data_IF_065306850463
#
_entry.id   IF_065306850463
#
_cell.length_a   1.000
_cell.length_b   1.000
_cell.length_c   1.000
_cell.angle_alpha   90.00
_cell.angle_beta   90.00
_cell.angle_gamma   90.00
#
_symmetry.space_group_name_H-M   'P 1'
#
loop_
_entity.id
_entity.type
_entity.pdbx_description
1 polymer ?
#
# COMPACT_ATOMS: atom_id res chain seq x y z
N UNK A 1 -22.93 1.98 -40.88
CA UNK A 1 -21.29 1.24 -40.41
C UNK A 1 -20.88 2.31 -38.57
N UNK A 2 -21.11 3.34 -39.03
CA UNK A 2 -21.28 4.22 -37.47
C UNK A 2 -22.01 4.16 -36.31
N UNK A 3 -23.36 3.76 -36.82
CA UNK A 3 -24.18 3.20 -35.81
C UNK A 3 -23.70 1.92 -34.74
N UNK A 4 -23.25 0.90 -35.73
CA UNK A 4 -22.46 -0.27 -35.10
C UNK A 4 -21.66 -0.04 -34.17
N UNK A 5 -20.53 0.54 -34.73
CA UNK A 5 -19.50 1.51 -33.81
C UNK A 5 -19.72 1.74 -32.66
N UNK A 6 -20.45 3.17 -32.51
CA UNK A 6 -21.53 3.51 -31.78
C UNK A 6 -21.96 2.57 -30.57
N UNK A 7 -22.61 1.56 -31.03
CA UNK A 7 -23.23 0.22 -30.38
C UNK A 7 -22.08 -0.43 -29.74
N UNK A 8 -21.32 -1.03 -30.57
CA UNK A 8 -19.73 -1.80 -29.75
C UNK A 8 -19.66 -1.29 -29.16
N UNK A 9 -19.19 0.55 -28.75
CA UNK A 9 -18.46 1.10 -28.11
C UNK A 9 -18.90 1.49 -26.52
N UNK A 10 -20.68 1.70 -26.51
CA UNK A 10 -21.14 1.96 -25.46
C UNK A 10 -21.35 0.25 -24.90
N UNK A 11 -21.74 -0.09 -25.78
CA UNK A 11 -21.58 -2.05 -25.15
C UNK A 11 -20.38 -2.13 -24.19
N UNK A 12 -18.82 -2.02 -24.58
CA UNK A 12 -18.32 -2.19 -24.21
C UNK A 12 -17.87 -1.56 -22.82
N UNK A 13 -18.10 -0.09 -22.87
CA UNK A 13 -17.93 0.89 -21.76
C UNK A 13 -18.97 0.23 -20.53
N UNK A 14 -20.72 -0.32 -21.48
CA UNK A 14 -21.34 -1.09 -19.92
C UNK A 14 -20.96 -2.06 -19.65
N UNK A 15 -20.01 -2.86 -20.04
CA UNK A 15 -19.41 -3.71 -19.59
C UNK A 15 -18.58 -3.77 -18.58
N UNK A 16 -17.41 -3.11 -18.75
CA UNK A 16 -16.42 -2.49 -18.07
C UNK A 16 -17.31 -1.46 -16.50
N UNK A 17 -18.24 -0.78 -16.51
CA UNK A 17 -18.86 -0.11 -15.86
C UNK A 17 -19.36 -1.09 -14.70
N UNK A 18 -20.31 -1.99 -15.35
CA UNK A 18 -20.61 -2.98 -14.99
C UNK A 18 -19.90 -3.68 -13.93
N UNK A 19 -18.28 -4.53 -14.75
CA UNK A 19 -17.68 -5.22 -14.10
C UNK A 19 -17.08 -3.97 -12.38
N UNK A 20 -17.09 -3.21 -12.82
CA UNK A 20 -16.30 -1.91 -11.92
C UNK A 20 -17.29 -1.94 -10.96
N UNK A 21 -18.57 -1.55 -11.27
CA UNK A 21 -19.77 -1.55 -10.34
C UNK A 21 -20.10 -2.83 -9.30
N UNK A 22 -19.69 -3.96 -9.94
CA UNK A 22 -19.65 -4.70 -9.37
C UNK A 22 -18.62 -5.28 -7.87
N UNK A 23 -16.86 -4.77 -8.56
CA UNK A 23 -15.96 -4.69 -7.08
C UNK A 23 -16.15 -3.21 -6.51
N UNK A 24 -16.89 -2.47 -7.10
CA UNK A 24 -17.03 -1.25 -6.15
C UNK A 24 -17.96 -1.82 -4.83
N UNK A 25 -18.77 -3.02 -4.82
CA UNK A 25 -19.72 -3.29 -3.79
C UNK A 25 -18.96 -4.40 -2.86
N UNK A 26 -17.90 -4.42 -3.60
CA UNK A 26 -16.84 -5.37 -2.74
C UNK A 26 -15.87 -5.22 -1.97
N UNK A 27 -15.90 -3.62 -2.38
CA UNK A 27 -14.69 -2.99 -1.14
C UNK A 27 -14.75 -2.58 -0.20
N UNK A 28 -14.45 -3.34 1.14
CA UNK A 28 -14.34 -3.44 2.22
C UNK A 28 -13.52 -1.69 2.46
N UNK A 29 -13.80 -0.80 3.60
CA UNK A 29 -13.62 0.65 4.49
C UNK A 29 -12.39 0.39 4.74
N UNK A 30 -11.33 -1.04 5.42
CA UNK A 30 -10.21 -0.98 5.22
C UNK A 30 -9.70 -0.77 3.87
N UNK A 31 -10.30 -1.72 3.00
CA UNK A 31 -9.28 -1.60 1.70
C UNK A 31 -8.90 -0.08 0.71
N UNK A 32 -10.31 0.27 1.23
CA UNK A 32 -10.34 2.06 0.78
C UNK A 32 -9.35 3.00 1.90
N UNK A 33 -8.79 2.39 3.43
CA UNK A 33 -7.78 2.96 4.01
C UNK A 33 -6.51 2.50 3.48
N UNK A 34 -6.57 1.07 3.25
CA UNK A 34 -5.02 0.97 2.15
C UNK A 34 -4.47 1.96 1.51
N UNK A 35 -5.59 2.02 0.47
CA UNK A 35 -5.37 2.66 -0.64
C UNK A 35 -4.71 4.47 -0.42
N UNK A 36 -5.99 4.56 0.22
CA UNK A 36 -5.44 6.45 0.85
C UNK A 36 -4.01 6.67 1.27
N UNK A 37 -3.89 5.25 1.94
CA UNK A 37 -2.31 5.40 3.09
C UNK A 37 -1.31 4.97 2.31
N UNK A 38 -1.99 4.12 0.68
CA UNK A 38 -0.60 3.69 -0.42
C UNK A 38 -0.18 5.21 -1.61
N UNK A 39 -1.19 6.00 -1.53
CA UNK A 39 -1.24 7.50 -2.08
C UNK A 39 -0.35 8.10 -1.22
N UNK A 40 -0.77 8.25 -0.12
CA UNK A 40 -0.17 9.17 0.35
C UNK A 40 1.52 9.29 1.20
N UNK A 41 1.80 7.51 1.01
CA UNK A 41 3.56 7.06 0.97
C UNK A 41 3.56 7.39 -0.20
N UNK A 42 3.35 7.12 -1.39
CA UNK A 42 3.99 7.51 -2.61
C UNK A 42 4.31 9.21 -2.92
N UNK A 43 3.28 10.24 -2.31
CA UNK A 43 3.21 11.53 -2.12
C UNK A 43 4.63 11.98 -1.42
N UNK A 44 4.55 11.05 -0.04
CA UNK A 44 5.60 11.37 0.75
C UNK A 44 7.20 11.27 0.29
N UNK A 45 6.73 9.92 -0.02
CA UNK A 45 8.49 9.62 -0.90
C UNK A 45 8.89 10.34 -1.97
N UNK A 46 8.17 11.05 -2.97
CA UNK A 46 8.12 11.54 -3.45
C UNK A 46 8.85 13.10 -3.12
N UNK A 47 8.14 13.87 -2.46
CA UNK A 47 8.18 15.01 -1.91
C UNK A 47 9.88 14.93 -1.04
N UNK A 48 10.08 13.68 -0.19
CA UNK A 48 11.11 13.71 0.37
C UNK A 48 12.50 13.68 -0.83
N UNK A 49 11.81 12.96 -2.02
CA UNK A 49 13.42 12.89 -2.91
C UNK A 49 13.55 14.04 -3.30
N UNK A 50 12.82 15.19 -3.72
CA UNK A 50 12.33 16.63 -4.20
C UNK A 50 13.37 16.60 -3.27
N UNK A 51 13.07 17.13 -2.07
CA UNK A 51 14.10 18.13 -1.40
C UNK A 51 15.09 18.10 -0.82
N UNK A 52 15.32 16.85 -0.42
CA UNK A 52 16.50 16.33 -0.25
C UNK A 52 17.55 15.77 -1.67
N UNK A 53 17.21 16.35 -2.72
CA UNK A 53 17.83 16.43 -4.08
C UNK A 53 18.26 14.95 -4.02
N UNK A 54 17.62 13.54 -4.08
CA UNK A 54 17.64 12.50 -3.60
C UNK A 54 16.96 11.54 -5.18
N UNK A 55 15.60 12.32 -5.55
CA UNK A 55 14.93 11.94 -6.64
C UNK A 55 15.65 10.88 -7.76
N UNK A 56 15.29 10.42 -8.02
CA UNK A 56 15.29 9.24 -9.31
C UNK A 56 14.35 8.27 -9.63
N UNK A 57 14.14 8.69 -11.05
CA UNK A 57 12.95 7.80 -11.40
C UNK A 57 13.20 6.42 -11.49
N UNK A 58 14.21 6.12 -10.87
CA UNK A 58 14.48 4.68 -11.22
C UNK A 58 13.59 4.30 -9.08
N UNK A 59 14.49 5.14 -8.07
CA UNK A 59 13.71 4.69 -6.68
C UNK A 59 11.72 5.13 -7.05
N UNK A 60 11.58 6.27 -7.85
CA UNK A 60 10.10 6.17 -7.82
C UNK A 60 9.50 5.24 -8.44
N UNK A 61 10.14 4.49 -9.69
CA UNK A 61 8.76 3.27 -10.08
C UNK A 61 8.94 2.08 -9.30
N UNK A 62 10.86 2.05 -8.47
CA UNK A 62 10.42 1.03 -7.48
C UNK A 62 9.50 0.79 -6.44
N UNK A 63 9.52 2.19 -5.89
CA UNK A 63 8.45 2.64 -4.85
C UNK A 63 6.88 2.08 -5.59
N UNK A 64 6.44 2.45 -6.74
CA UNK A 64 4.96 1.74 -7.59
C UNK A 64 5.13 0.31 -7.40
N UNK A 65 6.07 -0.21 -8.16
CA UNK A 65 6.22 -1.48 -8.31
C UNK A 65 5.54 -1.99 -6.82
N UNK A 66 6.14 -1.92 -5.67
CA UNK A 66 6.36 -2.75 -4.45
C UNK A 66 5.04 -2.61 -3.88
N UNK A 67 4.41 -1.16 -4.17
CA UNK A 67 3.04 -0.89 -4.08
C UNK A 67 2.27 -2.23 -4.50
N UNK A 68 2.52 -2.23 -5.90
CA UNK A 68 1.10 -3.02 -6.92
C UNK A 68 1.39 -4.65 -6.30
N UNK A 69 2.67 -4.97 -6.05
CA UNK A 69 3.10 -6.17 -5.33
C UNK A 69 2.16 -6.61 -4.07
N UNK A 70 1.66 -5.68 -3.57
CA UNK A 70 0.56 -5.69 -2.22
C UNK A 70 -0.52 -6.38 -2.96
N UNK A 71 -1.18 -6.19 -4.09
CA UNK A 71 -2.38 -6.69 -4.52
C UNK A 71 -2.32 -8.11 -4.58
N UNK A 72 -1.35 -9.07 -4.90
CA UNK A 72 -1.11 -10.37 -4.70
C UNK A 72 -1.11 -10.79 -3.33
N UNK A 73 -1.22 -10.20 -2.07
CA UNK A 73 -0.89 -10.78 -1.00
C UNK A 73 -2.40 -10.40 -0.54
N UNK A 74 -3.29 -9.41 -0.50
CA UNK A 74 -4.42 -9.48 -0.19
C UNK A 74 -5.26 -10.02 -1.10
N UNK A 75 -5.24 -10.65 -2.13
CA UNK A 75 -5.62 -11.67 -2.89
C UNK A 75 -5.57 -13.41 -1.76
N UNK A 76 -4.24 -13.66 -1.93
CA UNK A 76 -4.00 -14.57 -1.34
C UNK A 76 -5.25 -14.79 0.13
N UNK A 77 -4.79 -13.48 0.73
CA UNK A 77 -5.82 -13.68 2.11
C UNK A 77 -7.25 -13.99 1.69
N UNK A 78 -7.71 -13.02 0.96
CA UNK A 78 -9.36 -13.37 0.66
C UNK A 78 -9.40 -14.90 -0.03
N UNK A 79 -8.61 -15.30 -0.85
CA UNK A 79 -8.65 -16.63 -1.34
C UNK A 79 -8.31 -17.27 -0.37
N UNK A 80 -8.04 -16.74 1.24
CA UNK A 80 -7.75 -18.10 2.35
C UNK A 80 -9.71 -18.01 2.89
N UNK A 81 -10.02 -17.20 2.72
CA UNK A 81 -11.18 -16.81 3.54
C UNK A 81 -12.14 -17.32 2.83
N UNK A 82 -12.14 -17.23 1.62
CA UNK A 82 -13.21 -18.35 1.04
C UNK A 82 -13.28 -19.45 1.08
N UNK A 83 -12.02 -20.15 1.33
CA UNK A 83 -11.48 -21.37 1.55
C UNK A 83 -12.21 -22.09 2.20
N UNK A 84 -11.94 -21.04 3.66
CA UNK A 84 -12.15 -21.86 4.99
C UNK A 84 -13.89 -21.52 5.06
N UNK A 85 -14.26 -20.62 4.55
CA UNK A 85 -15.92 -20.35 4.84
C UNK A 85 -16.31 -21.58 3.80
N UNK A 86 -15.99 -21.61 2.63
CA UNK A 86 -16.52 -22.87 2.00
C UNK A 86 -16.65 -24.19 2.70
N UNK A 87 -15.55 -24.76 3.39
CA UNK A 87 -15.23 -26.09 4.08
C UNK A 87 -16.39 -25.69 5.31
N UNK A 88 -16.53 -24.42 5.99
CA UNK A 88 -17.25 -24.58 7.26
C UNK A 88 -18.85 -24.62 6.95
N UNK A 89 -19.16 -24.24 5.92
CA UNK A 89 -20.77 -24.47 5.32
C UNK A 89 -20.77 -26.04 4.74
N UNK A 90 -20.02 -26.44 4.45
CA UNK A 90 -20.16 -28.00 4.06
C UNK A 90 -20.51 -28.87 4.91
N UNK A 91 -19.88 -28.62 6.29
CA UNK A 91 -19.66 -28.98 7.67
C UNK A 91 -20.88 -28.23 8.53
N UNK A 92 -22.21 -27.81 8.25
CA UNK A 92 -23.37 -27.00 8.70
C UNK A 92 -22.79 -26.30 9.67
N UNK A 93 -21.08 -25.36 10.10
CA UNK A 93 -21.09 -24.49 10.63
C UNK A 93 -20.86 -23.16 10.04
N UNK A 94 -21.69 -22.15 10.82
CA UNK A 94 -21.50 -20.88 10.63
C UNK A 94 -20.38 -20.25 11.31
N UNK A 95 -19.54 -19.57 10.34
CA UNK A 95 -18.54 -18.80 11.48
C UNK A 95 -19.16 -17.48 11.75
N UNK A 96 -20.09 -17.00 11.58
CA UNK A 96 -20.77 -15.80 11.71
C UNK A 96 -19.96 -14.72 11.17
N UNK A 97 -18.66 -14.49 10.99
CA UNK A 97 -17.47 -13.61 10.49
C UNK A 97 -17.27 -14.33 9.12
N UNK A 98 -16.62 -13.07 7.78
CA UNK A 98 -15.68 -13.16 6.71
C UNK A 98 -14.64 -12.72 6.36
N UNK A 99 -13.67 -12.71 6.01
CA UNK A 99 -12.42 -12.05 5.13
C UNK A 99 -11.80 -11.46 6.35
N UNK A 100 -11.79 -11.85 7.09
CA UNK A 100 -10.71 -11.76 8.57
C UNK A 100 -8.96 -11.98 8.29
N UNK A 101 -8.88 -13.05 7.26
CA UNK A 101 -7.65 -13.20 7.23
C UNK A 101 -6.87 -12.04 5.47
N UNK A 102 -7.72 -11.42 4.62
CA UNK A 102 -7.63 -10.77 4.23
C UNK A 102 -7.73 -8.99 5.11
N UNK A 103 -8.61 -8.87 5.58
CA UNK A 103 -8.64 -8.02 6.33
C UNK A 103 -7.72 -7.65 7.26
N UNK A 104 -7.34 -8.70 7.87
CA UNK A 104 -5.41 -8.49 8.85
C UNK A 104 -4.86 -8.40 7.87
N UNK A 105 -4.21 -8.94 6.26
CA UNK A 105 -3.32 -8.59 5.67
C UNK A 105 -3.21 -6.81 4.92
N UNK A 106 -4.74 -6.60 4.88
CA UNK A 106 -4.89 -5.15 4.40
C UNK A 106 -4.51 -4.45 5.81
N UNK A 107 -4.80 -4.44 7.22
CA UNK A 107 -4.30 -3.68 8.11
C UNK A 107 -2.81 -3.95 8.35
N UNK A 108 -1.92 -5.02 8.19
CA UNK A 108 -0.48 -5.57 8.41
C UNK A 108 0.11 -4.55 7.08
N UNK A 109 -0.34 -4.55 5.87
CA UNK A 109 -0.04 -3.58 5.27
C UNK A 109 -0.52 -1.80 5.21
N UNK A 110 -1.10 -1.57 5.74
CA UNK A 110 -1.38 -0.45 5.94
C UNK A 110 -0.25 0.11 7.19
N UNK A 111 -0.45 -0.68 8.53
CA UNK A 111 0.76 -0.50 9.16
C UNK A 111 2.18 -0.26 8.23
N UNK A 112 2.80 -1.32 7.47
CA UNK A 112 3.97 -1.22 6.13
C UNK A 112 4.17 0.38 6.03
N UNK A 113 3.29 0.43 5.45
CA UNK A 113 3.06 1.90 4.61
C UNK A 113 2.73 3.24 5.70
N UNK A 114 2.02 3.06 6.72
CA UNK A 114 2.88 4.39 7.44
C UNK A 114 4.09 4.29 8.50
N UNK A 115 4.64 3.19 8.88
CA UNK A 115 6.11 3.18 8.74
C UNK A 115 6.45 3.84 7.79
N UNK A 116 6.32 3.51 6.65
CA UNK A 116 7.13 4.14 5.54
C UNK A 116 6.79 5.74 5.30
N UNK A 117 5.63 6.09 5.60
CA UNK A 117 5.50 7.58 6.07
C UNK A 117 6.04 8.33 6.62
N UNK A 118 6.12 7.79 7.77
CA UNK A 118 6.52 8.71 9.22
C UNK A 118 8.15 8.39 8.78
N UNK A 119 8.74 7.68 8.18
CA UNK A 119 10.18 7.54 7.97
C UNK A 119 10.48 9.14 6.86
N UNK A 120 10.04 9.11 5.63
CA UNK A 120 10.03 10.10 4.69
C UNK A 120 9.49 11.23 5.19
N UNK A 121 8.48 11.51 6.36
CA UNK A 121 8.48 12.57 6.87
C UNK A 121 9.40 12.84 8.70
N UNK A 122 9.81 11.99 8.50
CA UNK A 122 11.18 12.26 9.18
C UNK A 122 12.58 13.09 9.02
N UNK A 123 12.29 12.65 7.76
CA UNK A 123 13.42 12.69 6.55
C UNK A 123 13.57 14.06 5.78
N UNK A 124 12.64 14.30 5.62
CA UNK A 124 12.08 15.90 5.87
C UNK A 124 11.90 17.11 6.68
N UNK A 125 12.86 16.40 8.05
CA UNK A 125 13.11 17.10 9.28
C UNK A 125 11.35 17.44 9.95
N UNK A 126 10.57 16.58 9.87
CA UNK A 126 8.74 16.96 10.75
C UNK A 126 9.78 16.53 11.84
N UNK A 127 9.67 17.44 13.38
CA UNK A 127 9.70 17.19 14.60
C UNK A 127 9.62 16.04 15.25
N UNK A 128 10.08 15.05 15.70
CA UNK A 128 9.98 13.99 16.38
C UNK A 128 10.84 13.85 17.79
N UNK A 129 10.10 12.82 18.89
CA UNK A 129 11.00 12.56 19.73
C UNK A 129 12.04 11.63 18.95
N UNK A 130 13.16 11.59 19.74
CA UNK A 130 14.26 10.70 19.71
C UNK A 130 13.71 9.08 19.29
N UNK A 131 12.98 8.63 20.38
CA UNK A 131 12.73 7.58 20.31
C UNK A 131 12.53 6.78 18.63
N UNK A 132 11.62 8.08 18.22
CA UNK A 132 11.06 7.39 16.52
C UNK A 132 12.42 7.38 15.97
N UNK A 133 13.23 8.76 16.08
CA UNK A 133 14.76 8.62 14.97
C UNK A 133 15.32 7.10 15.20
N UNK A 134 15.44 6.83 16.55
CA UNK A 134 16.17 5.55 17.08
C UNK A 134 15.27 4.16 16.05
N UNK A 135 14.07 4.23 16.82
CA UNK A 135 13.06 2.93 15.80
C UNK A 135 13.81 3.04 14.19
N UNK A 136 13.55 4.41 13.65
CA UNK A 136 14.20 4.05 12.04
C UNK A 136 15.39 4.12 11.79
N UNK A 137 16.08 4.37 12.41
CA UNK A 137 17.76 4.19 12.55
C UNK A 137 18.52 5.53 11.70
N UNK A 138 17.80 6.91 12.12
CA UNK A 138 18.13 8.13 11.64
C UNK A 138 19.16 8.52 12.37
N UNK A 139 20.01 9.51 11.67
CA UNK A 139 20.99 10.10 12.37
C UNK A 139 21.36 11.61 11.97
N UNK A 140 21.59 12.46 12.49
CA UNK A 140 22.04 13.92 12.31
C UNK A 140 22.91 13.55 11.25
N UNK A 141 23.22 14.38 10.38
CA UNK A 141 24.70 15.19 9.62
C UNK A 141 24.96 16.06 9.94
N UNK A 142 26.48 16.27 9.37
CA UNK A 142 27.50 17.27 9.73
C UNK A 142 26.80 18.79 9.65
N UNK A 143 25.46 18.62 9.03
CA UNK A 143 24.60 19.65 8.39
C UNK A 143 23.78 19.84 9.29
N UNK A 144 23.10 18.78 10.40
CA UNK A 144 21.87 18.87 11.02
C UNK A 144 20.92 17.79 10.37
N UNK A 145 20.88 17.56 9.50
CA UNK A 145 19.94 17.40 8.76
C UNK A 145 19.87 15.55 8.87
N UNK A 146 18.61 15.11 8.85
CA UNK A 146 18.07 13.81 9.15
C UNK A 146 18.64 12.74 7.69
N UNK A 147 19.48 11.63 8.09
CA UNK A 147 20.01 10.56 6.99
C UNK A 147 19.98 9.46 7.58
N UNK A 148 19.33 8.09 7.16
CA UNK A 148 19.13 6.63 7.15
C UNK A 148 21.00 6.45 7.26
N UNK A 149 21.02 5.57 8.51
CA UNK A 149 22.15 4.75 8.27
C UNK A 149 21.99 3.82 7.54
N UNK A 150 23.66 3.12 6.82
CA UNK A 150 23.54 2.31 5.69
C UNK A 150 24.30 1.27 6.70
N UNK A 151 23.84 -0.07 6.41
CA UNK A 151 24.27 -1.06 7.32
C UNK A 151 25.71 -1.26 7.05
N UNK A 152 26.52 -0.77 6.34
CA UNK A 152 27.84 -0.64 5.85
C UNK A 152 28.58 0.23 6.45
N UNK A 153 28.06 1.21 7.10
CA UNK A 153 28.94 2.06 8.39
C UNK A 153 29.37 1.69 9.69
N UNK A 154 28.74 0.29 10.28
CA UNK A 154 29.46 -0.13 11.56
C UNK A 154 30.20 -1.18 11.79
N UNK A 155 30.79 -1.77 10.61
CA UNK A 155 32.38 -2.71 10.50
C UNK A 155 33.80 -1.59 10.69
N UNK A 156 33.43 -0.79 11.21
CA UNK A 156 34.62 0.03 12.09
C UNK A 156 35.32 0.34 13.32
N UNK A 157 34.56 -0.88 13.96
CA UNK A 157 35.61 -0.78 15.38
C UNK A 157 35.38 -1.99 16.09
#
# INVERSE_FOLDING_TARGET
MELTQNAGTKTLLGLITAVLAYFWNSINEIMVILFIVLVVDYIAGVVQGLLNGGFSWEKAWKGIVKKVMYAPVMLIGFIGDYIIMYVAQQINVDLGFSGVIGLAACIYLIGTEGFSIIQNLLLIGVPAPEFLLKIFGLMRDNAGKLVKISPKDGDGI
#
